data_IF_855786037697
#
_entry.id   IF_855786037697
#
_cell.length_a   1.000
_cell.length_b   1.000
_cell.length_c   1.000
_cell.angle_alpha   90.00
_cell.angle_beta   90.00
_cell.angle_gamma   90.00
#
_symmetry.space_group_name_H-M   'P 1'
#
loop_
_entity.id
_entity.type
_entity.pdbx_description
1 polymer ?
#
# COMPACT_ATOMS: atom_id res chain seq x y z
N UNK A 1 1.42 7.69 13.81
CA UNK A 1 1.96 8.87 13.69
C UNK A 1 1.94 8.90 11.86
N UNK A 2 2.03 9.50 11.29
CA UNK A 2 1.98 9.74 9.44
C UNK A 2 3.52 10.03 9.60
N UNK A 3 4.18 9.10 8.78
CA UNK A 3 5.14 9.41 8.39
C UNK A 3 6.29 10.42 7.80
N UNK A 4 5.50 11.23 7.07
CA UNK A 4 5.61 12.62 6.93
C UNK A 4 4.67 13.34 7.81
N UNK A 5 5.23 14.72 8.70
CA UNK A 5 4.63 15.41 9.27
C UNK A 5 5.04 17.04 8.52
N UNK A 6 4.37 17.88 9.45
CA UNK A 6 4.21 18.82 9.09
C UNK A 6 6.14 19.98 9.87
N UNK A 7 6.08 20.85 8.83
CA UNK A 7 7.78 21.31 9.26
C UNK A 7 7.40 21.99 10.57
N UNK A 8 6.45 23.00 10.53
CA UNK A 8 6.29 23.69 11.78
C UNK A 8 5.58 22.86 13.23
N UNK A 9 6.37 23.30 14.28
CA UNK A 9 5.89 22.62 16.00
C UNK A 9 6.67 21.41 16.46
N UNK A 10 7.12 20.84 15.26
CA UNK A 10 7.23 19.12 15.81
C UNK A 10 9.57 19.73 16.46
N UNK A 11 9.50 18.88 18.07
CA UNK A 11 10.83 18.97 17.95
C UNK A 11 11.33 17.88 17.81
N UNK A 12 12.71 17.59 17.59
CA UNK A 12 13.68 16.87 17.11
C UNK A 12 13.23 14.84 17.88
N UNK A 13 12.54 14.96 19.01
CA UNK A 13 12.24 13.78 19.38
C UNK A 13 11.20 12.98 18.24
N UNK A 14 10.16 13.77 18.47
CA UNK A 14 8.99 13.57 17.38
C UNK A 14 9.38 13.21 16.04
N UNK A 15 9.95 14.04 15.36
CA UNK A 15 10.78 13.46 14.27
C UNK A 15 11.34 12.14 14.05
N UNK A 16 11.74 11.79 15.50
CA UNK A 16 12.93 10.61 15.06
C UNK A 16 11.83 9.26 15.62
N UNK A 17 10.42 9.49 15.26
CA UNK A 17 9.57 8.43 15.76
C UNK A 17 9.69 6.83 15.66
N UNK A 18 9.81 5.54 16.23
CA UNK A 18 9.84 4.73 15.57
C UNK A 18 9.23 4.04 14.85
N UNK A 19 7.98 4.54 14.40
CA UNK A 19 7.07 4.15 13.00
C UNK A 19 7.56 5.19 12.04
N UNK A 20 8.78 5.38 11.56
CA UNK A 20 9.46 5.90 10.73
C UNK A 20 10.15 4.90 10.13
N UNK A 21 10.93 4.09 10.86
CA UNK A 21 11.18 3.00 10.36
C UNK A 21 10.45 1.81 9.93
N UNK A 22 9.69 1.25 11.22
CA UNK A 22 8.55 0.03 10.93
C UNK A 22 7.80 0.48 9.97
N UNK A 23 7.07 1.35 9.67
CA UNK A 23 6.39 1.90 8.94
C UNK A 23 6.55 2.35 7.66
N UNK A 24 7.79 3.05 7.62
CA UNK A 24 8.03 3.12 6.14
C UNK A 24 8.66 1.47 5.32
N UNK A 25 9.48 0.68 6.06
CA UNK A 25 9.92 -0.48 5.77
C UNK A 25 8.67 -1.21 5.19
N UNK A 26 7.81 -1.14 6.07
CA UNK A 26 6.39 -2.02 5.26
C UNK A 26 5.40 -0.89 4.33
N UNK A 27 5.48 -0.04 4.19
CA UNK A 27 5.28 0.46 3.22
C UNK A 27 6.08 0.31 1.72
N UNK A 28 7.22 0.31 1.74
CA UNK A 28 7.91 -0.09 0.78
C UNK A 28 7.38 -1.63 0.48
N UNK A 29 7.19 -2.51 1.16
CA UNK A 29 7.04 -3.80 1.00
C UNK A 29 5.41 -3.91 0.19
N UNK A 30 4.22 -2.92 0.77
CA UNK A 30 3.36 -2.81 -0.10
C UNK A 30 3.36 -2.25 -0.91
N UNK A 31 4.81 -1.49 -1.43
CA UNK A 31 4.67 -0.86 -2.80
C UNK A 31 5.27 -1.74 -3.78
N UNK A 32 6.14 -2.61 -3.30
CA UNK A 32 6.47 -3.96 -4.02
C UNK A 32 5.82 -5.11 -4.13
N UNK A 33 4.52 -5.36 -3.10
CA UNK A 33 3.45 -5.70 -3.79
C UNK A 33 2.59 -5.50 -5.09
N UNK A 34 2.18 -4.03 -4.65
CA UNK A 34 1.36 -3.11 -6.07
C UNK A 34 2.15 -3.63 -7.02
N UNK A 35 3.53 -2.58 -7.36
CA UNK A 35 3.95 -2.71 -8.27
C UNK A 35 4.54 -4.46 -8.89
N UNK A 36 4.79 -5.11 -8.37
CA UNK A 36 5.66 -6.62 -9.02
C UNK A 36 7.15 -6.05 -8.52
N UNK A 37 7.81 -6.81 -8.62
CA UNK A 37 9.11 -7.34 -8.20
C UNK A 37 9.74 -6.58 -9.55
N UNK A 38 9.38 -7.10 -11.25
CA UNK A 38 10.21 -6.83 -12.19
C UNK A 38 9.85 -4.98 -12.44
N UNK A 39 9.13 -4.59 -11.43
CA UNK A 39 8.70 -2.98 -11.70
C UNK A 39 9.79 -2.72 -10.49
N UNK A 40 9.05 -3.00 -9.20
CA UNK A 40 9.71 -2.21 -8.19
C UNK A 40 11.10 -1.85 -8.11
N UNK A 41 11.67 -2.91 -7.98
CA UNK A 41 13.22 -3.36 -7.68
C UNK A 41 13.95 -2.56 -9.23
N UNK A 42 13.68 -2.46 -10.29
CA UNK A 42 14.60 -1.51 -11.24
C UNK A 42 14.08 -0.02 -10.82
N UNK A 43 12.75 0.23 -10.79
CA UNK A 43 12.28 1.83 -10.37
C UNK A 43 13.08 2.52 -9.05
N UNK A 44 13.14 1.54 -8.06
CA UNK A 44 13.98 1.80 -6.74
C UNK A 44 15.71 1.71 -7.24
N UNK A 45 16.37 1.01 -8.44
CA UNK A 45 17.72 1.25 -8.47
C UNK A 45 17.74 2.49 -9.40
N UNK A 46 16.62 2.85 -10.60
CA UNK A 46 16.52 4.20 -11.22
C UNK A 46 16.73 5.41 -10.16
N UNK A 47 16.11 5.51 -9.13
CA UNK A 47 16.06 6.38 -8.58
C UNK A 47 17.36 6.82 -7.89
N UNK A 48 17.38 5.91 -6.51
CA UNK A 48 18.81 6.13 -6.29
C UNK A 48 20.26 6.21 -7.68
N UNK A 49 19.50 5.98 -8.39
CA UNK A 49 21.48 5.78 -9.89
C UNK A 49 20.78 7.19 -10.34
N UNK A 50 19.77 8.14 -10.03
CA UNK A 50 19.50 9.37 -11.13
C UNK A 50 20.20 10.99 -10.41
N UNK A 51 21.50 11.28 -11.60
CA UNK A 51 21.86 12.63 -10.43
C UNK A 51 20.88 13.25 -10.43
N UNK A 52 19.49 13.06 -10.64
CA UNK A 52 18.72 14.57 -10.30
C UNK A 52 18.47 14.13 -8.76
N UNK A 53 18.45 12.95 -8.20
CA UNK A 53 18.54 12.68 -6.88
C UNK A 53 19.51 12.23 -5.87
N UNK A 54 20.56 12.61 -6.43
CA UNK A 54 21.85 12.17 -5.98
C UNK A 54 22.64 13.22 -5.45
N UNK A 55 23.90 13.04 -5.17
CA UNK A 55 25.44 14.26 -4.84
C UNK A 55 24.85 15.52 -4.57
N UNK A 56 24.42 16.06 -3.71
CA UNK A 56 24.20 17.51 -3.35
C UNK A 56 22.47 17.99 -3.55
N UNK A 57 22.07 17.39 -4.17
CA UNK A 57 20.68 17.37 -4.27
C UNK A 57 19.85 16.70 -2.84
N UNK A 58 18.58 17.63 -2.79
CA UNK A 58 17.85 17.26 -2.09
C UNK A 58 16.33 16.58 -2.37
N UNK A 59 15.78 15.42 -1.61
CA UNK A 59 14.71 14.65 -2.30
C UNK A 59 13.94 15.02 -1.29
N UNK A 60 12.35 14.63 -1.34
CA UNK A 60 11.42 14.57 -1.12
C UNK A 60 10.71 13.22 -1.00
N UNK A 61 9.79 12.76 -0.45
CA UNK A 61 8.64 11.81 -0.43
C UNK A 61 8.13 12.38 -1.70
N UNK A 62 7.44 13.39 -2.33
CA UNK A 62 6.90 13.31 -3.72
C UNK A 62 7.91 13.17 -4.86
N UNK A 63 9.09 13.34 -4.60
CA UNK A 63 9.93 12.82 -5.66
C UNK A 63 10.02 11.51 -5.72
N UNK A 64 10.28 10.66 -4.78
CA UNK A 64 10.01 9.03 -4.80
C UNK A 64 8.63 9.00 -5.26
N UNK A 65 7.34 9.53 -5.09
CA UNK A 65 6.01 8.93 -5.20
C UNK A 65 5.33 9.30 -6.73
N UNK A 66 6.19 10.12 -7.48
CA UNK A 66 6.32 10.43 -8.93
C UNK A 66 7.18 9.78 -9.85
N UNK A 67 8.34 9.19 -8.94
CA UNK A 67 8.82 8.61 -10.32
C UNK A 67 8.37 6.91 -10.03
N UNK A 68 8.46 6.56 -8.61
CA UNK A 68 7.34 4.83 -8.67
C UNK A 68 6.47 5.28 -9.30
N UNK A 69 5.18 6.01 -9.23
CA UNK A 69 3.86 6.52 -10.30
C UNK A 69 4.61 6.12 -11.57
N UNK A 70 5.36 6.87 -12.39
CA UNK A 70 5.66 6.72 -13.65
C UNK A 70 6.23 5.25 -14.10
N UNK A 71 6.97 4.64 -13.35
CA UNK A 71 7.76 3.21 -13.37
C UNK A 71 6.57 2.13 -13.27
N UNK A 72 5.27 2.42 -12.31
CA UNK A 72 4.23 1.66 -12.45
C UNK A 72 2.99 1.69 -13.31
N UNK A 73 3.35 2.54 -13.87
CA UNK A 73 2.21 3.58 -15.13
C UNK A 73 1.27 3.52 -14.29
N UNK A 74 1.14 3.94 -13.28
CA UNK A 74 -0.33 4.09 -12.44
C UNK A 74 -0.13 5.28 -11.15
N UNK A 75 -1.00 6.02 -10.89
CA UNK A 75 -1.13 6.92 -10.07
C UNK A 75 -1.10 6.19 -8.82
N UNK A 76 -0.05 5.97 -8.00
CA UNK A 76 0.31 5.81 -6.32
C UNK A 76 0.07 7.14 -5.15
N UNK A 77 -0.61 8.20 -6.24
CA UNK A 77 -0.64 9.03 -4.86
C UNK A 77 -1.78 8.51 -4.09
N UNK A 78 -3.44 7.57 -3.90
CA UNK A 78 -3.71 6.91 -2.75
C UNK A 78 -3.18 6.82 -2.00
N UNK A 79 -2.37 5.61 -2.44
CA UNK A 79 -1.16 4.99 -1.21
C UNK A 79 -0.67 5.77 -0.38
N UNK A 80 0.16 6.18 -0.90
CA UNK A 80 1.14 7.66 0.01
C UNK A 80 -0.18 8.45 0.58
N UNK A 81 -1.00 8.94 0.48
CA UNK A 81 -2.27 9.41 1.16
C UNK A 81 -2.41 8.49 2.56
N UNK A 82 -2.89 7.34 1.90
CA UNK A 82 -3.57 6.72 3.59
C UNK A 82 -2.14 6.09 4.15
N UNK A 83 -0.68 6.04 3.93
CA UNK A 83 -0.16 5.03 4.19
C UNK A 83 1.04 6.13 4.91
N UNK A 84 1.08 7.31 4.24
CA UNK A 84 2.74 8.39 4.53
C UNK A 84 1.78 9.37 5.64
N UNK A 85 1.18 9.97 4.68
CA UNK A 85 0.35 11.16 4.98
C UNK A 85 -0.73 11.25 6.04
N UNK A 86 -0.95 10.27 6.27
CA UNK A 86 -2.37 10.20 7.22
C UNK A 86 -1.86 8.39 8.34
N UNK A 87 -2.15 8.48 9.87
CA UNK A 87 -2.11 7.37 10.46
C UNK A 87 -3.70 6.35 10.06
N UNK A 88 -4.29 6.50 9.18
CA UNK A 88 -4.95 5.25 8.72
C UNK A 88 -4.71 3.95 8.22
N UNK A 89 -5.37 2.72 8.46
CA UNK A 89 -4.75 1.62 7.91
C UNK A 89 -5.96 1.29 6.67
N UNK A 90 -5.95 0.42 5.72
CA UNK A 90 -6.77 0.25 4.38
C UNK A 90 -8.08 -0.46 5.49
N UNK A 91 -8.89 0.20 5.02
CA UNK A 91 -10.95 -0.64 5.22
C UNK A 91 -10.80 -1.35 4.01
N UNK A 92 -11.08 -2.25 4.83
CA UNK A 92 -11.76 -3.60 3.69
C UNK A 92 -12.83 -3.86 3.95
N UNK A 93 -13.97 -4.19 3.18
CA UNK A 93 -15.53 -4.67 3.48
C UNK A 93 -15.71 -5.88 2.92
N UNK A 94 -16.14 -6.92 3.51
CA UNK A 94 -15.86 -8.38 3.49
C UNK A 94 -17.38 -8.86 4.22
N UNK A 95 -18.37 -8.90 3.58
CA UNK A 95 -19.86 -9.06 3.54
C UNK A 95 -20.20 -10.43 3.30
N UNK A 96 -20.55 -11.16 4.55
CA UNK A 96 -20.99 -12.55 4.14
C UNK A 96 -22.70 -12.93 3.27
N UNK A 97 -22.65 -13.29 2.26
CA UNK A 97 -24.30 -13.44 1.38
C UNK A 97 -24.16 -15.18 1.58
N UNK A 98 -25.56 -15.03 1.24
CA UNK A 98 -25.83 -16.46 0.56
C UNK A 98 -25.31 -17.40 -0.65
N UNK A 99 -25.66 -18.77 -0.05
CA UNK A 99 -24.53 -19.59 -0.82
C UNK A 99 -23.38 -19.48 -0.91
N UNK A 100 -22.49 -19.47 0.28
CA UNK A 100 -20.86 -19.60 0.39
C UNK A 100 -20.60 -18.07 -0.44
N UNK A 101 -21.43 -17.50 -0.66
CA UNK A 101 -20.73 -15.98 -1.19
C UNK A 101 -20.34 -14.60 -0.30
N UNK A 102 -19.38 -14.43 -0.68
CA UNK A 102 -18.62 -13.45 -0.01
C UNK A 102 -18.59 -12.04 -0.91
N UNK A 103 -18.60 -10.91 -0.63
CA UNK A 103 -18.66 -9.61 -1.47
C UNK A 103 -17.43 -9.18 -0.33
N UNK A 104 -16.70 -8.28 -1.45
CA UNK A 104 -15.46 -7.72 -1.04
C UNK A 104 -14.67 -6.34 -1.50
N UNK A 105 -14.97 -5.27 -0.84
CA UNK A 105 -14.51 -3.95 -1.47
C UNK A 105 -13.29 -3.16 -0.51
N UNK A 106 -12.93 -2.33 -0.71
CA UNK A 106 -12.16 -1.18 -0.35
C UNK A 106 -13.28 -0.12 0.28
N UNK A 107 -12.84 0.60 1.19
CA UNK A 107 -13.87 1.55 1.58
C UNK A 107 -12.91 2.83 1.57
N UNK A 108 -11.80 2.98 2.33
CA UNK A 108 -10.91 4.17 2.51
C UNK A 108 -9.87 4.85 1.47
N UNK A 109 -9.73 3.88 -0.22
CA UNK A 109 -8.54 3.56 -1.30
C UNK A 109 -9.11 3.59 -2.45
N UNK A 110 -9.24 4.99 -2.89
CA UNK A 110 -9.52 5.31 -4.33
C UNK A 110 -8.69 4.90 -5.76
N UNK A 111 -8.10 3.57 -5.17
CA UNK A 111 -7.32 2.95 -6.62
C UNK A 111 -7.98 1.22 -6.41
N UNK A 112 -6.95 0.75 -7.30
CA UNK A 112 -7.76 -0.56 -7.53
C UNK A 112 -6.21 -1.13 -7.39
N UNK A 113 -6.13 -2.01 -6.29
CA UNK A 113 -4.99 -2.90 -5.93
C UNK A 113 -4.63 -4.28 -5.86
N UNK A 114 -3.78 -4.93 -6.10
CA UNK A 114 -4.13 -6.25 -5.96
C UNK A 114 -4.24 -6.97 -4.16
N UNK A 115 -5.04 -7.92 -4.16
CA UNK A 115 -5.48 -8.23 -2.76
C UNK A 115 -5.07 -9.89 -3.23
N UNK A 116 -4.28 -10.60 -1.81
CA UNK A 116 -4.63 -12.09 -2.14
C UNK A 116 -5.58 -12.50 -0.96
N UNK A 117 -6.53 -13.33 -1.31
CA UNK A 117 -7.85 -13.63 -0.50
C UNK A 117 -7.66 -15.65 -0.98
N UNK A 118 -7.46 -15.99 0.83
CA UNK A 118 -7.86 -17.65 0.78
C UNK A 118 -8.83 -17.75 1.08
N UNK A 119 -8.96 -19.11 0.25
CA UNK A 119 -10.13 -19.39 0.15
C UNK A 119 -9.97 -20.90 0.34
N UNK A 120 -10.85 -22.34 0.67
CA UNK A 120 -11.21 -23.36 0.72
C UNK A 120 -10.62 -24.15 -0.89
N UNK A 121 -10.15 -23.42 -1.43
CA UNK A 121 -9.77 -24.18 -2.94
C UNK A 121 -8.07 -23.22 -2.70
N UNK A 122 -7.98 -22.38 -1.90
CA UNK A 122 -6.35 -22.13 -1.90
C UNK A 122 -6.17 -20.30 -2.44
N UNK A 123 -5.19 -20.07 -2.36
CA UNK A 123 -4.49 -18.55 -2.26
C UNK A 123 -4.61 -17.97 -3.54
N UNK A 124 -5.43 -17.11 -4.45
CA UNK A 124 -5.50 -16.36 -5.32
C UNK A 124 -5.02 -14.80 -5.02
N UNK A 125 -4.68 -14.31 -5.97
CA UNK A 125 -4.72 -12.89 -5.95
C UNK A 125 -5.69 -11.98 -6.93
N UNK A 126 -6.53 -11.00 -5.97
CA UNK A 126 -7.37 -10.20 -6.85
C UNK A 126 -7.50 -9.02 -7.13
N UNK A 127 -7.58 -8.21 -8.22
CA UNK A 127 -7.70 -6.74 -8.11
C UNK A 127 -9.34 -6.21 -7.76
N UNK A 128 -8.99 -5.85 -6.08
CA UNK A 128 -9.68 -5.28 -5.54
C UNK A 128 -10.02 -3.39 -5.51
N UNK A 129 -10.92 -3.09 -5.72
CA UNK A 129 -11.12 -1.22 -5.36
C UNK A 129 -12.43 -1.09 -4.74
N UNK A 130 -12.89 -0.10 -4.80
CA UNK A 130 -14.23 0.40 -3.81
C UNK A 130 -15.45 -0.39 -4.79
N UNK A 131 -15.24 -0.71 -5.89
CA UNK A 131 -16.36 -1.52 -6.23
C UNK A 131 -16.14 -2.96 -6.33
N UNK A 132 -17.59 -3.45 -5.90
CA UNK A 132 -16.96 -4.99 -4.81
C UNK A 132 -17.05 -6.01 -6.27
N UNK A 133 -16.15 -6.94 -5.40
CA UNK A 133 -16.23 -7.97 -6.38
C UNK A 133 -16.90 -9.12 -5.46
N UNK A 134 -17.34 -10.35 -6.10
CA UNK A 134 -18.43 -11.43 -5.40
C UNK A 134 -16.68 -12.70 -5.85
N UNK A 135 -16.68 -13.05 -4.19
CA UNK A 135 -15.93 -14.42 -4.43
C UNK A 135 -16.59 -15.79 -3.97
N UNK A 136 -16.37 -16.90 -3.89
CA UNK A 136 -16.88 -18.02 -3.77
C UNK A 136 -15.82 -18.57 -2.56
N UNK A 137 -16.63 -19.26 -0.82
CA UNK A 137 -16.01 -20.08 -0.60
C UNK A 137 -16.80 -20.73 0.50
N UNK A 138 -16.08 -21.85 0.86
CA UNK A 138 -17.29 -23.07 1.93
C UNK A 138 -16.79 -22.52 3.16
N UNK A 139 -15.41 -22.10 3.52
CA UNK A 139 -15.25 -20.83 4.63
C UNK A 139 -14.82 -19.49 4.68
N UNK A 140 -15.40 -18.78 5.81
CA UNK A 140 -14.61 -17.92 5.57
C UNK A 140 -13.26 -17.05 5.11
N UNK A 141 -13.24 -16.53 3.86
CA UNK A 141 -11.84 -15.93 3.44
C UNK A 141 -11.06 -15.19 4.15
N UNK A 142 -9.83 -15.49 4.01
CA UNK A 142 -8.44 -14.93 4.95
C UNK A 142 -8.58 -14.01 3.73
N UNK A 143 -8.18 -12.56 4.06
CA UNK A 143 -7.56 -11.29 3.09
C UNK A 143 -6.42 -11.03 3.75
N UNK A 144 -5.76 -11.35 2.72
CA UNK A 144 -3.96 -10.94 2.66
C UNK A 144 -3.13 -11.83 3.86
N UNK A 145 -3.09 -12.60 3.79
CA UNK A 145 -2.53 -13.75 4.58
C UNK A 145 -1.24 -13.34 5.13
N UNK A 146 -0.47 -13.24 3.92
CA UNK A 146 0.86 -12.75 4.30
C UNK A 146 1.27 -11.21 4.76
N UNK A 147 -0.04 -10.57 5.01
CA UNK A 147 0.11 -8.85 5.64
C UNK A 147 0.89 -7.94 4.45
N UNK A 148 0.14 -7.91 3.06
CA UNK A 148 1.23 -7.27 2.46
C UNK A 148 0.71 -6.01 2.95
N UNK A 149 -0.83 -5.22 3.86
CA UNK A 149 -1.73 -3.90 3.79
C UNK A 149 -1.28 -3.97 5.63
N UNK A 150 -1.05 -2.78 6.06
CA UNK A 150 -1.83 -2.49 6.86
C UNK A 150 -3.39 -2.11 7.35
N UNK A 151 -3.65 -3.10 7.72
CA UNK A 151 -5.34 -3.11 7.40
C UNK A 151 -6.12 -3.61 8.01
N UNK A 152 -7.79 -2.86 8.34
CA UNK A 152 -8.86 -3.71 8.96
C UNK A 152 -10.20 -4.05 8.34
N UNK A 153 -10.92 -5.20 9.22
CA UNK A 153 -11.77 -6.05 8.36
C UNK A 153 -12.97 -5.34 8.64
#
# INVERSE_FOLDING_TARGET
MPIVQAEDGIDGKQTYHSDIYGKGAFFMHTLRFVMGDSVFFPALKAFIMDPKYTYNNFVNTKDLQLHLSKWAKKDLDPLFKLFIYSTDKLKINLLSKENGKYEISLQNLDMTIPMEITTDAGTKTYKISKKPIIIKSKTLPIIDDNGFYLKVL
#
